data_IF_395429483605
#
_entry.id   IF_395429483605
#
_cell.length_a   1.000
_cell.length_b   1.000
_cell.length_c   1.000
_cell.angle_alpha   90.00
_cell.angle_beta   90.00
_cell.angle_gamma   90.00
#
_symmetry.space_group_name_H-M   'P 1'
#
loop_
_entity.id
_entity.type
_entity.pdbx_description
1 polymer ?
#
# COMPACT_ATOMS: atom_id res chain seq x y z
N UNK A 1 -30.59 -46.14 56.59
CA UNK A 1 -30.26 -46.02 54.72
C UNK A 1 -28.98 -45.10 54.71
N UNK A 2 -27.64 -45.47 54.32
CA UNK A 2 -27.02 -44.86 53.86
C UNK A 2 -26.24 -45.40 52.07
N UNK A 3 -24.90 -44.39 51.95
CA UNK A 3 -24.42 -44.71 50.68
C UNK A 3 -24.46 -43.88 49.55
N UNK A 4 -23.93 -43.01 49.20
CA UNK A 4 -23.21 -42.74 48.03
C UNK A 4 -22.19 -41.59 48.21
N UNK A 5 -21.01 -41.35 49.11
CA UNK A 5 -20.06 -41.95 48.15
C UNK A 5 -19.15 -40.69 47.11
N UNK A 6 -18.71 -39.85 47.40
CA UNK A 6 -17.26 -39.20 47.28
C UNK A 6 -16.11 -39.86 46.33
N UNK A 7 -15.81 -40.08 45.21
CA UNK A 7 -14.32 -40.65 44.88
C UNK A 7 -13.79 -38.85 44.10
N UNK A 8 -12.77 -38.70 45.16
CA UNK A 8 -11.68 -37.62 43.80
C UNK A 8 -10.64 -38.23 43.42
N UNK A 9 -10.77 -37.42 41.83
CA UNK A 9 -9.90 -38.20 40.76
C UNK A 9 -8.38 -37.48 41.23
N UNK A 10 -7.30 -38.31 41.23
CA UNK A 10 -5.94 -37.27 41.44
C UNK A 10 -5.30 -37.06 40.03
N UNK A 11 -4.85 -35.99 40.18
CA UNK A 11 -3.68 -35.74 38.72
C UNK A 11 -2.87 -36.29 38.31
N UNK A 12 -3.15 -37.22 37.15
CA UNK A 12 -2.09 -38.08 36.38
C UNK A 12 -0.94 -37.36 35.40
N UNK A 13 0.23 -37.37 36.06
CA UNK A 13 1.68 -36.85 35.26
C UNK A 13 1.43 -37.72 34.02
N UNK A 14 1.14 -36.89 32.54
CA UNK A 14 1.88 -37.39 31.95
C UNK A 14 3.28 -37.20 31.21
N UNK A 15 4.22 -38.00 31.43
CA UNK A 15 5.83 -37.55 31.61
C UNK A 15 5.83 -37.42 29.96
N UNK A 16 5.83 -36.78 29.10
CA UNK A 16 6.58 -37.23 27.89
C UNK A 16 8.07 -37.16 27.80
N UNK A 17 8.68 -38.33 27.34
CA UNK A 17 9.76 -38.35 27.09
C UNK A 17 10.53 -37.48 25.90
N UNK A 18 11.04 -36.46 25.69
CA UNK A 18 11.65 -36.09 25.23
C UNK A 18 13.35 -36.93 24.66
N UNK A 19 13.24 -37.79 23.70
CA UNK A 19 14.53 -38.44 23.40
C UNK A 19 15.09 -36.88 22.92
N UNK A 20 16.35 -36.42 23.43
CA UNK A 20 16.98 -35.49 22.91
C UNK A 20 18.32 -36.43 21.78
N UNK A 21 17.77 -36.08 20.06
CA UNK A 21 18.31 -36.19 19.59
C UNK A 21 19.40 -35.29 19.53
N UNK A 22 20.89 -35.60 19.22
CA UNK A 22 21.95 -34.91 18.86
C UNK A 22 22.20 -34.63 17.86
N UNK A 23 22.19 -33.30 17.59
CA UNK A 23 22.73 -33.21 15.89
C UNK A 23 24.10 -33.04 16.41
N UNK A 24 24.70 -33.70 15.49
CA UNK A 24 26.30 -34.07 15.41
C UNK A 24 26.34 -32.57 14.55
N UNK A 25 27.39 -31.69 15.05
CA UNK A 25 27.62 -30.79 15.07
C UNK A 25 29.49 -30.81 14.15
N UNK A 26 28.60 -30.50 12.68
CA UNK A 26 29.53 -30.58 11.45
C UNK A 26 30.24 -29.13 11.07
N UNK A 27 31.57 -29.21 11.37
CA UNK A 27 32.29 -27.61 11.87
C UNK A 27 33.20 -27.63 11.01
N UNK A 28 32.41 -27.71 9.40
CA UNK A 28 33.76 -28.05 8.38
C UNK A 28 33.21 -27.52 6.94
N UNK A 29 32.49 -26.11 6.99
CA UNK A 29 32.73 -25.42 5.80
C UNK A 29 33.23 -24.25 5.89
N UNK A 30 34.41 -24.29 5.60
CA UNK A 30 35.01 -22.78 5.51
C UNK A 30 34.48 -21.64 4.52
N UNK A 31 34.28 -20.37 4.50
CA UNK A 31 35.08 -19.35 3.79
C UNK A 31 34.46 -19.36 2.15
N UNK A 32 33.28 -18.66 1.87
CA UNK A 32 33.21 -18.12 0.51
C UNK A 32 32.92 -16.56 1.18
N UNK A 33 34.09 -16.30 0.32
CA UNK A 33 33.60 -14.86 0.18
C UNK A 33 32.97 -14.09 -0.91
N UNK A 34 32.09 -13.58 -1.03
CA UNK A 34 31.10 -13.52 -2.36
C UNK A 34 32.23 -12.76 -3.72
N UNK A 35 32.34 -14.01 -4.72
CA UNK A 35 32.82 -13.33 -5.77
C UNK A 35 31.53 -12.89 -6.76
N UNK A 36 31.37 -11.46 -6.76
CA UNK A 36 31.04 -10.93 -7.62
C UNK A 36 30.82 -11.59 -9.08
N UNK A 37 29.99 -11.79 -9.39
CA UNK A 37 29.93 -11.63 -10.99
C UNK A 37 29.33 -10.73 -12.23
N UNK A 38 30.62 -10.31 -12.40
CA UNK A 38 30.81 -9.43 -13.61
C UNK A 38 29.79 -9.85 -14.75
N UNK A 39 28.58 -8.94 -15.14
CA UNK A 39 28.20 -8.89 -16.54
C UNK A 39 27.72 -9.85 -16.84
N UNK A 40 26.69 -9.96 -17.41
CA UNK A 40 26.10 -11.08 -19.01
C UNK A 40 25.15 -10.07 -19.21
N UNK A 41 25.10 -9.25 -19.98
CA UNK A 41 24.05 -8.42 -20.87
C UNK A 41 23.84 -9.41 -21.77
N UNK A 42 22.75 -9.70 -22.52
CA UNK A 42 21.76 -10.53 -23.34
C UNK A 42 20.50 -10.48 -23.36
N UNK A 43 19.95 -9.73 -23.31
CA UNK A 43 17.95 -10.30 -23.70
C UNK A 43 17.43 -10.60 -21.83
N UNK A 44 17.19 -9.37 -21.36
CA UNK A 44 16.61 -9.42 -20.36
C UNK A 44 15.14 -9.60 -20.08
N UNK A 45 14.60 -10.30 -20.01
CA UNK A 45 12.90 -11.20 -19.80
C UNK A 45 12.42 -9.78 -18.43
N UNK A 46 12.17 -8.99 -18.70
CA UNK A 46 11.82 -7.87 -17.59
C UNK A 46 10.20 -7.44 -17.52
N UNK A 47 9.58 -7.17 -16.70
CA UNK A 47 7.71 -6.84 -16.58
C UNK A 47 8.02 -5.44 -16.03
N UNK A 48 7.51 -4.90 -17.29
CA UNK A 48 6.99 -3.44 -17.94
C UNK A 48 6.68 -2.75 -16.71
N UNK A 49 6.63 -1.80 -15.89
CA UNK A 49 6.27 -0.60 -15.15
C UNK A 49 5.53 0.35 -16.18
N UNK A 50 4.27 0.39 -16.87
CA UNK A 50 3.42 1.26 -17.57
C UNK A 50 3.03 2.64 -17.14
N UNK A 51 2.21 2.43 -15.50
CA UNK A 51 2.39 3.44 -15.49
C UNK A 51 2.38 4.05 -13.78
N UNK A 52 2.29 4.99 -13.36
CA UNK A 52 2.33 5.53 -11.27
C UNK A 52 1.44 6.74 -11.93
N UNK A 53 0.92 6.71 -10.69
CA UNK A 53 0.47 7.70 -10.22
C UNK A 53 -0.15 7.46 -8.86
N UNK A 54 -0.63 8.93 -7.97
CA UNK A 54 -1.11 8.95 -6.81
C UNK A 54 -2.84 9.58 -7.21
N UNK A 55 -3.46 9.46 -5.95
CA UNK A 55 -4.61 10.08 -5.71
C UNK A 55 -5.33 9.80 -3.93
N UNK A 56 -5.92 10.70 -3.65
CA UNK A 56 -7.17 10.91 -2.32
C UNK A 56 -7.56 9.52 -2.43
N UNK A 57 -8.37 9.24 -1.63
CA UNK A 57 -9.69 8.12 -1.72
C UNK A 57 -10.50 8.15 -0.56
N UNK A 58 -10.91 9.32 0.08
CA UNK A 58 -11.54 9.61 0.99
C UNK A 58 -13.31 9.38 0.34
N UNK A 59 -14.11 9.10 1.03
CA UNK A 59 -15.71 7.88 0.39
C UNK A 59 -16.16 9.02 -0.57
N UNK A 60 -16.28 10.19 0.28
CA UNK A 60 -16.98 11.32 -0.37
C UNK A 60 -16.60 12.13 -1.76
N UNK A 61 -15.50 11.25 -2.55
CA UNK A 61 -15.69 10.99 -4.06
C UNK A 61 -16.04 10.42 -4.64
N UNK A 62 -16.54 9.43 -4.39
CA UNK A 62 -17.79 8.39 -4.97
C UNK A 62 -19.47 8.65 -4.48
N UNK A 63 -19.50 9.21 -2.90
CA UNK A 63 -20.52 9.46 -2.67
C UNK A 63 -21.38 10.46 -2.99
N UNK A 64 -20.55 11.35 -3.01
CA UNK A 64 -20.74 12.79 -3.34
C UNK A 64 -20.25 13.49 -4.08
N UNK A 65 -19.77 13.42 -5.18
CA UNK A 65 -18.80 13.89 -5.91
C UNK A 65 -19.25 15.25 -6.23
N UNK A 66 -20.27 15.52 -6.52
CA UNK A 66 -20.92 17.13 -6.87
C UNK A 66 -20.77 17.81 -5.01
N UNK A 67 -20.59 17.74 -4.36
CA UNK A 67 -20.47 18.32 -2.69
C UNK A 67 -19.48 19.87 -3.12
N UNK A 68 -18.93 19.89 -3.72
CA UNK A 68 -18.29 21.43 -3.83
C UNK A 68 -18.64 21.57 -5.62
N UNK A 69 -19.47 22.67 -6.04
CA UNK A 69 -19.42 22.85 -7.57
C UNK A 69 -18.21 23.92 -7.75
N UNK A 70 -17.50 24.72 -7.13
CA UNK A 70 -16.28 24.84 -7.31
C UNK A 70 -15.10 24.45 -7.58
N UNK A 71 -15.41 23.04 -6.86
CA UNK A 71 -13.36 22.17 -7.06
C UNK A 71 -14.30 20.85 -7.57
N UNK A 72 -15.39 20.36 -7.65
CA UNK A 72 -15.64 18.83 -8.55
C UNK A 72 -15.76 19.41 -9.47
N UNK A 73 -15.86 19.81 -10.49
CA UNK A 73 -15.48 19.42 -12.16
C UNK A 73 -14.01 19.21 -12.41
N UNK A 74 -12.82 20.78 -11.61
CA UNK A 74 -11.51 20.11 -11.85
C UNK A 74 -11.18 18.95 -11.54
N UNK A 75 -11.79 18.76 -10.38
CA UNK A 75 -11.14 16.90 -9.72
C UNK A 75 -11.93 15.91 -10.54
N UNK A 76 -12.85 16.01 -10.81
CA UNK A 76 -13.78 14.76 -11.74
C UNK A 76 -12.62 14.88 -13.27
N UNK A 77 -12.70 15.97 -14.07
CA UNK A 77 -11.70 16.12 -15.44
C UNK A 77 -10.45 15.38 -14.89
N UNK A 78 -9.58 15.65 -14.17
CA UNK A 78 -8.49 15.28 -13.84
C UNK A 78 -8.63 13.47 -13.47
N UNK A 79 -9.72 13.16 -12.58
CA UNK A 79 -9.78 11.50 -12.21
C UNK A 79 -9.67 10.80 -13.81
N UNK A 80 -11.06 11.33 -14.81
CA UNK A 80 -11.10 11.06 -16.32
C UNK A 80 -10.02 11.26 -17.10
N UNK A 81 -9.33 12.37 -16.57
CA UNK A 81 -7.92 11.84 -17.31
C UNK A 81 -6.81 11.06 -17.05
N UNK A 82 -6.85 10.43 -15.63
CA UNK A 82 -6.24 9.68 -14.99
C UNK A 82 -6.74 8.13 -15.56
N UNK A 83 -7.79 8.13 -15.32
CA UNK A 83 -8.62 6.65 -15.73
C UNK A 83 -8.41 5.89 -17.56
N UNK A 84 -8.17 7.41 -18.17
CA UNK A 84 -7.53 7.16 -19.56
C UNK A 84 -6.89 7.37 -20.21
N UNK A 85 -5.49 7.87 -18.87
CA UNK A 85 -4.07 7.60 -19.28
C UNK A 85 -3.85 5.74 -18.77
N UNK A 86 -4.08 5.43 -17.46
CA UNK A 86 -4.47 3.94 -17.51
C UNK A 86 -4.60 3.14 -18.18
N UNK A 87 -6.00 3.90 -18.91
CA UNK A 87 -6.69 2.66 -19.92
C UNK A 87 -5.74 2.47 -20.90
N UNK A 88 -4.72 3.73 -21.30
CA UNK A 88 -3.95 3.73 -22.82
C UNK A 88 -2.61 2.99 -22.35
N UNK A 89 -2.38 3.00 -21.29
CA UNK A 89 -1.22 2.48 -21.08
C UNK A 89 -1.50 0.73 -20.64
N UNK A 90 -2.66 0.24 -20.78
CA UNK A 90 -2.86 -0.90 -20.65
C UNK A 90 -2.11 -2.07 -19.86
N UNK A 91 -1.95 -1.50 -18.78
CA UNK A 91 -1.85 -2.82 -17.37
C UNK A 91 -2.56 -4.19 -17.72
N UNK A 92 -1.92 -4.98 -16.84
CA UNK A 92 -2.46 -6.67 -17.30
C UNK A 92 -2.86 -6.57 -15.30
N UNK A 93 -2.47 -5.92 -14.70
CA UNK A 93 -2.35 -5.64 -13.11
C UNK A 93 -2.00 -4.35 -12.82
N UNK A 94 -3.34 -3.84 -11.62
CA UNK A 94 -2.89 -2.69 -10.97
C UNK A 94 -1.88 -3.20 -9.61
N UNK A 95 -1.00 -2.48 -9.20
CA UNK A 95 -0.41 -2.74 -7.80
C UNK A 95 -1.20 -1.68 -7.10
N UNK A 96 -2.16 -1.81 -6.00
CA UNK A 96 -2.67 -0.50 -5.33
C UNK A 96 -2.25 -0.62 -3.91
N UNK A 97 -1.34 0.35 -3.62
CA UNK A 97 -0.71 0.67 -2.67
C UNK A 97 -1.75 1.67 -1.73
N UNK A 98 -1.92 1.14 -0.44
CA UNK A 98 -3.20 2.26 0.04
C UNK A 98 -2.76 1.73 1.74
N UNK A 99 -3.16 2.43 2.80
CA UNK A 99 -3.68 2.18 3.81
C UNK A 99 -4.94 1.17 4.27
N UNK A 100 -5.29 0.59 5.42
CA UNK A 100 -6.25 0.16 5.78
C UNK A 100 -7.12 0.69 6.97
N UNK A 101 -8.55 1.29 7.29
CA UNK A 101 -8.55 2.18 8.08
C UNK A 101 -9.18 1.17 9.30
N UNK A 102 -8.74 -0.06 9.64
CA UNK A 102 -8.99 -0.76 10.60
C UNK A 102 -10.22 -1.69 10.37
N UNK A 103 -10.58 -1.87 9.14
CA UNK A 103 -11.87 -2.69 8.56
C UNK A 103 -10.85 -4.11 8.28
N UNK A 104 -9.91 -4.25 7.77
CA UNK A 104 -9.34 -5.84 7.46
C UNK A 104 -8.24 -5.67 8.70
N UNK A 105 -7.57 -4.84 9.03
CA UNK A 105 -6.52 -4.94 10.28
C UNK A 105 -6.86 -4.32 11.11
N UNK A 106 -7.05 -5.48 12.35
CA UNK A 106 -7.16 -4.62 13.75
C UNK A 106 -6.18 -4.81 14.44
N UNK A 107 -5.94 -4.51 15.80
CA UNK A 107 -4.71 -4.08 16.63
C UNK A 107 -4.31 -5.66 16.93
N UNK A 108 -5.67 -6.93 17.24
CA UNK A 108 -5.03 -8.11 17.05
C UNK A 108 -3.62 -8.60 16.39
N UNK A 109 -3.65 -8.18 14.82
CA UNK A 109 -2.48 -8.26 14.25
C UNK A 109 -2.73 -7.15 12.71
N UNK A 110 -1.95 -6.10 13.35
CA UNK A 110 -1.68 -5.09 12.12
C UNK A 110 -0.35 -5.24 11.74
N UNK A 111 0.27 -5.52 10.29
CA UNK A 111 1.25 -5.62 10.01
C UNK A 111 1.71 -4.09 9.83
N UNK A 112 3.21 -3.67 9.63
CA UNK A 112 3.53 -2.66 8.89
C UNK A 112 3.83 -3.37 7.55
N UNK A 113 4.17 -3.93 6.63
CA UNK A 113 3.34 -4.07 4.88
C UNK A 113 2.59 -5.03 5.11
N UNK A 114 1.50 -4.96 3.88
CA UNK A 114 0.79 -6.39 3.99
C UNK A 114 0.75 -6.76 2.47
N UNK A 115 1.15 -7.47 1.36
CA UNK A 115 0.19 -7.48 0.26
C UNK A 115 -0.54 -8.97 0.08
N UNK A 116 -2.11 -8.40 -0.48
CA UNK A 116 -2.85 -9.32 -0.90
C UNK A 116 -2.72 -10.42 -2.22
N UNK A 117 -2.11 -11.34 -1.97
CA UNK A 117 -1.96 -11.98 -2.79
C UNK A 117 -2.74 -13.42 -3.29
N UNK A 118 -3.95 -12.75 -3.40
CA UNK A 118 -5.59 -14.01 -3.70
C UNK A 118 -6.10 -13.61 -5.27
N UNK A 119 -6.66 -14.57 -5.83
CA UNK A 119 -7.46 -13.93 -7.06
C UNK A 119 -8.66 -13.92 -7.45
N UNK A 120 -9.03 -13.37 -5.84
CA UNK A 120 -10.07 -12.17 -5.61
C UNK A 120 -10.34 -11.78 -4.13
N UNK A 121 -10.38 -10.79 -4.05
CA UNK A 121 -10.37 -9.44 -3.05
C UNK A 121 -11.95 -9.00 -2.78
N UNK A 122 -12.28 -9.77 -1.67
CA UNK A 122 -13.53 -9.02 -1.32
C UNK A 122 -13.71 -7.85 -0.59
N UNK A 123 -14.95 -7.10 -0.72
CA UNK A 123 -15.16 -5.21 -0.39
C UNK A 123 -16.09 -5.01 1.00
N UNK A 124 -15.74 -4.46 1.57
CA UNK A 124 -16.14 -4.33 2.87
C UNK A 124 -17.26 -3.21 2.96
N UNK A 125 -17.43 -2.47 1.81
CA UNK A 125 -18.60 -1.99 1.25
C UNK A 125 -19.13 -0.55 2.49
N UNK A 126 -17.89 -0.19 3.13
CA UNK A 126 -18.33 1.05 4.49
C UNK A 126 -18.48 1.94 4.03
N UNK A 127 -19.16 2.55 4.66
CA UNK A 127 -19.84 4.34 4.36
C UNK A 127 -20.18 4.13 3.10
N UNK A 128 -20.84 2.92 3.28
CA UNK A 128 -22.24 3.02 1.69
C UNK A 128 -21.57 2.84 0.23
N UNK A 129 -20.06 2.16 0.64
CA UNK A 129 -19.34 2.34 -0.43
C UNK A 129 -20.21 1.08 -1.57
N UNK A 130 -20.39 1.22 -2.87
CA UNK A 130 -21.16 0.21 -3.20
C UNK A 130 -19.70 -0.28 -4.01
N UNK A 131 -19.60 -2.02 -3.84
CA UNK A 131 -18.27 -2.84 -4.44
C UNK A 131 -19.21 -4.28 -4.44
N UNK A 132 -18.50 -4.47 -5.84
CA UNK A 132 -18.53 -6.20 -5.92
C UNK A 132 -17.00 -6.62 -5.38
N UNK A 133 -17.10 -7.98 -4.76
CA UNK A 133 -15.21 -8.56 -4.85
C UNK A 133 -14.41 -8.11 -5.98
N UNK A 134 -13.50 -7.72 -5.85
CA UNK A 134 -12.21 -7.47 -7.01
C UNK A 134 -11.35 -8.34 -7.57
N UNK A 135 -11.50 -8.56 -9.00
CA UNK A 135 -10.59 -9.72 -8.82
C UNK A 135 -8.88 -9.55 -9.05
N UNK A 136 -8.22 -10.32 -8.26
CA UNK A 136 -6.69 -10.58 -8.32
C UNK A 136 -5.97 -11.28 -8.84
N UNK A 137 -4.54 -11.07 -8.73
CA UNK A 137 -3.85 -11.88 -9.24
C UNK A 137 -2.37 -12.81 -8.24
N UNK A 138 -2.76 -13.71 -7.66
CA UNK A 138 -2.07 -14.11 -7.11
C UNK A 138 -0.81 -14.74 -7.42
N UNK A 139 -0.63 -15.10 -8.80
CA UNK A 139 0.62 -15.41 -9.13
C UNK A 139 1.64 -13.76 -9.07
N UNK A 140 1.22 -12.82 -9.82
CA UNK A 140 1.84 -11.69 -9.27
C UNK A 140 2.17 -11.09 -8.56
N UNK A 141 0.77 -11.17 -7.23
CA UNK A 141 1.38 -11.16 -5.96
C UNK A 141 2.13 -11.93 -5.04
N UNK A 142 2.19 -13.17 -5.43
CA UNK A 142 3.23 -13.93 -4.64
C UNK A 142 4.70 -14.00 -5.06
N UNK A 143 4.87 -13.46 -6.55
CA UNK A 143 5.74 -13.35 -6.94
C UNK A 143 6.66 -11.93 -6.45
N UNK A 144 5.84 -11.06 -6.20
CA UNK A 144 6.20 -9.19 -5.74
C UNK A 144 6.64 -10.02 -4.74
N UNK A 145 6.09 -10.56 -3.58
CA UNK A 145 6.32 -11.08 -2.13
C UNK A 145 7.77 -11.55 -2.07
N UNK A 146 7.75 -12.59 -3.15
CA UNK A 146 8.81 -13.57 -2.92
C UNK A 146 10.27 -12.43 -3.26
N UNK A 147 9.97 -11.79 -4.16
CA UNK A 147 11.21 -10.65 -4.62
C UNK A 147 11.54 -9.66 -3.20
N UNK A 148 10.29 -9.41 -2.46
CA UNK A 148 10.82 -8.17 -1.45
C UNK A 148 11.17 -9.17 -0.29
N UNK A 149 10.69 -10.24 0.12
CA UNK A 149 11.45 -11.43 1.11
C UNK A 149 13.23 -11.60 0.65
N UNK A 150 13.41 -11.72 -0.39
CA UNK A 150 14.46 -11.94 -0.81
C UNK A 150 15.50 -10.70 -0.54
N UNK A 151 14.89 -10.11 -0.54
CA UNK A 151 15.22 -8.30 -0.35
C UNK A 151 15.40 -7.67 1.05
N UNK A 152 15.18 -8.64 1.60
CA UNK A 152 14.97 -8.47 3.21
C UNK A 152 14.09 -7.20 3.64
N UNK A 153 12.89 -7.22 3.10
CA UNK A 153 11.31 -6.71 3.35
C UNK A 153 10.74 -8.17 4.19
N UNK A 154 10.43 -7.92 5.21
CA UNK A 154 9.29 -8.67 6.03
C UNK A 154 8.30 -8.23 5.99
N UNK A 155 7.41 -8.55 4.53
CA UNK A 155 5.99 -7.93 4.04
C UNK A 155 5.22 -9.48 4.24
N UNK A 156 4.22 -9.07 5.82
CA UNK A 156 2.80 -10.10 6.01
C UNK A 156 2.66 -10.47 3.89
N UNK A 157 1.47 -11.86 4.59
CA UNK A 157 0.76 -11.70 2.90
C UNK A 157 -0.54 -12.14 3.69
N UNK A 158 -1.82 -11.59 2.82
CA UNK A 158 -3.13 -12.06 2.82
C UNK A 158 -3.68 -12.39 2.01
N UNK A 159 -4.34 -14.24 2.09
CA UNK A 159 -4.48 -14.68 1.22
C UNK A 159 -6.37 -14.66 0.49
N UNK A 160 -6.70 -13.51 1.75
CA UNK A 160 -7.89 -13.12 1.18
C UNK A 160 -7.96 -11.82 1.82
N UNK A 161 -7.96 -10.75 1.26
CA UNK A 161 -7.48 -9.59 1.85
C UNK A 161 -8.97 -8.67 1.64
N UNK A 162 -9.74 -8.65 2.30
CA UNK A 162 -10.80 -7.54 1.70
C UNK A 162 -10.56 -6.18 1.90
N UNK A 163 -11.48 -5.82 1.13
CA UNK A 163 -10.87 -4.25 0.76
C UNK A 163 -11.62 -3.27 1.36
N UNK A 164 -11.05 -2.51 2.14
CA UNK A 164 -11.93 -0.69 2.49
C UNK A 164 -11.68 0.17 1.51
N UNK A 165 -12.59 1.60 1.38
CA UNK A 165 -12.71 2.16 1.26
C UNK A 165 -11.13 3.02 0.21
N UNK A 166 -10.07 2.62 1.37
CA UNK A 166 -8.45 3.40 0.99
C UNK A 166 -8.37 2.65 -0.76
N UNK A 167 -8.79 1.20 -0.74
CA UNK A 167 -8.67 0.53 -2.00
C UNK A 167 -10.12 1.08 -2.96
N UNK A 168 -11.48 0.34 -2.76
CA UNK A 168 -12.67 0.52 -3.67
C UNK A 168 -12.59 2.09 -3.61
N UNK A 169 -12.42 3.01 -3.19
CA UNK A 169 -12.90 4.38 -4.14
C UNK A 169 -11.78 4.74 -5.05
N UNK A 170 -10.41 4.33 -5.29
CA UNK A 170 -9.54 4.44 -6.72
C UNK A 170 -10.07 3.63 -7.61
N UNK A 171 -10.53 2.10 -6.95
CA UNK A 171 -11.05 1.04 -8.04
C UNK A 171 -12.40 1.48 -8.68
N UNK A 172 -13.48 2.41 -7.79
CA UNK A 172 -14.05 2.93 -8.85
C UNK A 172 -14.25 4.34 -9.35
N UNK A 173 -13.36 4.63 -8.89
CA UNK A 173 -13.47 6.50 -9.01
C UNK A 173 -12.30 6.59 -10.58
N UNK A 174 -11.48 5.18 -10.88
CA UNK A 174 -10.94 5.37 -11.67
C UNK A 174 -11.13 3.82 -12.82
N UNK A 175 -12.34 3.22 -12.28
CA UNK A 175 -12.81 2.33 -13.53
C UNK A 175 -12.02 1.56 -13.64
N UNK A 176 -11.71 0.65 -12.22
CA UNK A 176 -10.46 -0.32 -12.27
C UNK A 176 -11.18 -1.45 -12.34
N UNK A 177 -12.72 -1.66 -12.16
CA UNK A 177 -13.26 -3.09 -11.86
C UNK A 177 -13.01 -4.36 -12.56
N UNK A 178 -12.86 -4.11 -14.04
CA UNK A 178 -12.70 -5.01 -14.77
C UNK A 178 -10.48 -5.48 -14.99
N UNK A 179 -9.96 -4.86 -13.75
CA UNK A 179 -8.45 -5.48 -13.92
C UNK A 179 -8.24 -6.01 -12.76
N UNK A 180 -7.47 -6.84 -12.75
CA UNK A 180 -6.74 -7.35 -11.33
C UNK A 180 -6.21 -6.59 -10.95
N UNK A 181 -6.08 -6.36 -9.32
CA UNK A 181 -6.00 -5.87 -8.18
C UNK A 181 -5.33 -6.23 -7.60
N UNK A 182 -3.48 -6.17 -7.47
CA UNK A 182 -2.63 -6.69 -5.95
C UNK A 182 -2.60 -5.83 -4.95
N UNK A 183 -3.75 -5.63 -3.77
CA UNK A 183 -3.57 -4.97 -2.91
C UNK A 183 -2.32 -5.04 -1.75
N UNK A 184 -1.88 -3.57 -1.80
CA UNK A 184 -0.69 -3.86 -0.97
C UNK A 184 -0.46 -2.61 0.03
N UNK A 185 -1.27 -2.58 1.01
CA UNK A 185 -1.15 -2.38 2.27
C UNK A 185 -0.18 -1.81 3.17
N UNK A 186 0.28 -0.46 3.37
CA UNK A 186 0.93 -0.08 4.31
C UNK A 186 0.45 0.78 5.36
N UNK A 187 1.06 0.36 6.52
CA UNK A 187 0.40 1.00 8.00
C UNK A 187 0.84 2.33 8.38
N UNK A 188 0.09 3.09 7.99
CA UNK A 188 -0.36 4.67 7.67
C UNK A 188 -1.07 5.54 9.64
N UNK A 189 -1.64 4.26 9.91
CA UNK A 189 -2.75 5.07 10.99
C UNK A 189 -2.39 4.84 12.51
N UNK A 190 -1.70 3.44 12.54
CA UNK A 190 -1.21 3.11 13.92
C UNK A 190 0.22 2.87 14.49
N UNK A 191 0.91 3.86 15.23
CA UNK A 191 2.53 3.59 15.45
C UNK A 191 3.07 2.00 16.16
N UNK A 192 4.22 1.59 15.62
CA UNK A 192 4.96 2.54 15.14
C UNK A 192 4.76 2.30 13.96
N UNK A 193 4.58 3.37 13.06
CA UNK A 193 4.89 3.49 11.71
C UNK A 193 6.08 2.90 10.83
N UNK A 194 6.12 2.76 9.53
CA UNK A 194 7.65 2.63 9.22
C UNK A 194 8.01 4.13 8.90
N UNK A 195 9.07 4.05 8.22
CA UNK A 195 9.56 5.73 8.45
C UNK A 195 9.63 6.07 6.94
N UNK A 196 9.15 7.40 6.49
CA UNK A 196 9.24 7.65 4.84
C UNK A 196 10.77 6.78 4.70
N UNK A 197 12.00 6.78 4.90
CA UNK A 197 12.95 6.13 4.35
C UNK A 197 12.70 4.77 4.10
N UNK A 198 11.83 4.23 4.96
CA UNK A 198 11.68 2.29 4.85
C UNK A 198 10.92 2.36 3.88
N UNK A 199 9.61 3.51 3.43
CA UNK A 199 8.86 3.25 2.04
C UNK A 199 9.57 3.60 0.92
N UNK A 200 10.23 4.72 1.10
CA UNK A 200 10.99 4.76 -0.27
C UNK A 200 12.14 3.59 -0.93
N UNK A 201 12.69 2.96 0.52
CA UNK A 201 13.12 1.58 -0.03
C UNK A 201 12.08 0.67 -0.07
N UNK A 202 10.92 0.32 0.26
CA UNK A 202 10.37 -0.36 -0.56
C UNK A 202 9.88 -0.30 -1.60
N UNK A 203 9.88 1.10 -1.74
CA UNK A 203 9.23 1.49 -3.48
C UNK A 203 10.47 1.25 -4.01
N UNK A 204 11.51 1.63 -4.31
CA UNK A 204 12.67 0.75 -4.86
C UNK A 204 13.16 -0.82 -4.87
N UNK A 205 12.91 -1.48 -4.00
CA UNK A 205 12.19 -2.75 -4.14
C UNK A 205 11.15 -3.25 -4.56
N UNK A 206 9.41 -2.38 -5.12
CA UNK A 206 8.64 -2.95 -5.48
C UNK A 206 9.09 -2.88 -7.19
N UNK A 207 9.78 -1.94 -7.43
CA UNK A 207 10.13 -1.62 -8.91
C UNK A 207 10.99 -2.64 -8.80
N UNK A 208 11.74 -3.45 -8.44
CA UNK A 208 13.08 -4.10 -8.98
C UNK A 208 12.25 -5.77 -9.00
N UNK A 209 10.97 -5.77 -7.64
CA UNK A 209 10.13 -6.45 -8.15
C UNK A 209 9.17 -6.49 -9.42
N UNK A 210 8.85 -5.55 -9.93
CA UNK A 210 8.06 -5.92 -11.11
C UNK A 210 8.78 -6.25 -12.15
N UNK A 211 10.34 -5.60 -12.55
CA UNK A 211 11.31 -6.11 -13.15
C UNK A 211 11.78 -6.81 -13.37
N UNK A 212 11.12 -7.96 -12.22
CA UNK A 212 11.72 -9.27 -12.39
C UNK A 212 10.85 -10.98 -12.37
N UNK A 213 9.21 -9.85 -12.73
CA UNK A 213 8.18 -10.48 -13.60
C UNK A 213 8.53 -10.98 -14.85
N UNK A 214 7.56 -12.33 -15.30
CA UNK A 214 7.58 -12.15 -16.77
C UNK A 214 7.80 -11.50 -17.72
N UNK A 215 8.14 -11.89 -18.72
CA UNK A 215 8.12 -10.68 -19.94
C UNK A 215 6.78 -10.75 -20.84
N UNK A 216 7.12 -9.21 -20.31
CA UNK A 216 5.53 -8.64 -21.06
C UNK A 216 4.64 -8.45 -20.24
N UNK A 217 4.61 -8.60 -18.81
CA UNK A 217 3.65 -8.11 -17.95
C UNK A 217 3.88 -6.93 -17.64
N UNK A 218 2.56 -6.19 -17.98
CA UNK A 218 2.24 -5.03 -17.91
C UNK A 218 1.64 -4.65 -16.40
N UNK A 219 2.21 -3.65 -15.74
CA UNK A 219 2.07 -3.07 -13.84
C UNK A 219 1.72 -1.74 -14.43
N UNK A 220 0.87 -1.21 -13.71
CA UNK A 220 0.42 0.08 -12.76
C UNK A 220 0.96 0.06 -11.54
N UNK A 221 1.08 0.98 -11.06
CA UNK A 221 1.47 1.12 -9.38
C UNK A 221 0.69 2.43 -8.47
N UNK A 222 -0.45 2.22 -8.52
CA UNK A 222 -1.26 3.62 -7.72
C UNK A 222 -1.39 3.73 -6.47
N UNK A 223 -0.56 4.41 -5.58
CA UNK A 223 -0.41 5.08 -4.05
C UNK A 223 -1.93 5.80 -3.86
N UNK A 224 -2.47 5.63 -2.94
CA UNK A 224 -4.20 6.11 -2.22
C UNK A 224 -3.56 7.07 -0.83
N UNK A 225 -4.49 7.96 -0.84
CA UNK A 225 -4.88 8.34 -0.04
C UNK A 225 -4.29 9.89 0.64
N UNK A 226 -3.86 10.40 1.50
CA UNK A 226 -3.49 12.13 2.01
C UNK A 226 -4.73 13.00 1.57
N UNK A 227 -4.47 14.44 1.16
CA UNK A 227 -3.19 14.93 1.42
C UNK A 227 -3.23 15.74 2.47
N UNK A 228 -3.54 17.18 3.33
CA UNK A 228 -3.86 17.40 4.67
C UNK A 228 -4.97 16.83 5.20
N UNK A 229 -5.41 16.31 6.05
CA UNK A 229 -6.39 16.40 6.75
C UNK A 229 -6.12 15.79 8.31
N UNK A 230 -7.25 16.02 9.64
CA UNK A 230 -7.37 15.72 10.61
C UNK A 230 -8.70 14.93 10.72
N UNK A 231 -8.65 13.97 11.47
CA UNK A 231 -9.70 12.68 11.43
C UNK A 231 -9.49 12.07 12.70
N UNK A 232 -10.80 12.10 13.56
CA UNK A 232 -11.42 11.76 14.28
C UNK A 232 -10.23 12.37 15.97
N UNK A 233 -9.73 13.65 15.45
CA UNK A 233 -9.02 14.46 16.50
C UNK A 233 -9.87 16.01 16.51
N UNK A 234 -9.59 16.35 17.63
CA UNK A 234 -10.24 17.75 17.64
C UNK A 234 -9.96 19.12 16.52
N UNK A 235 -9.01 18.92 15.84
CA UNK A 235 -8.89 19.80 14.41
C UNK A 235 -9.19 19.25 13.22
N UNK A 236 -10.13 18.16 13.65
CA UNK A 236 -11.26 17.82 12.27
C UNK A 236 -11.80 18.41 11.64
N UNK A 237 -11.99 18.13 10.30
CA UNK A 237 -12.47 19.55 9.50
C UNK A 237 -11.15 20.37 8.97
N UNK A 238 -10.28 20.74 9.47
CA UNK A 238 -9.18 21.19 8.87
C UNK A 238 -8.38 21.29 7.42
N UNK A 239 -7.84 21.84 7.03
CA UNK A 239 -7.12 21.45 5.52
C UNK A 239 -6.35 22.53 5.77
N UNK A 240 -4.92 22.02 5.79
CA UNK A 240 -3.85 22.91 5.32
C UNK A 240 -3.14 23.01 3.56
N UNK A 241 -4.01 23.81 2.82
CA UNK A 241 -3.55 24.18 1.80
C UNK A 241 -1.89 24.42 1.49
N UNK A 242 -1.36 25.03 1.81
CA UNK A 242 -0.05 25.77 1.84
C UNK A 242 0.68 24.33 1.95
N UNK A 243 0.47 23.85 3.42
CA UNK A 243 1.62 22.59 3.56
C UNK A 243 1.44 21.32 1.95
N UNK A 244 -0.11 21.30 1.42
CA UNK A 244 -0.74 20.66 0.84
C UNK A 244 0.11 20.80 -0.62
N UNK A 245 0.19 21.91 -0.75
CA UNK A 245 0.80 22.75 -2.13
C UNK A 245 2.21 22.34 -2.10
N UNK A 246 3.00 22.35 -1.24
CA UNK A 246 4.57 22.10 -1.07
C UNK A 246 4.77 21.14 -1.39
N UNK A 247 3.91 20.12 -0.23
CA UNK A 247 4.27 18.74 -0.54
C UNK A 247 4.17 18.07 -2.12
N UNK A 248 2.63 18.68 -2.60
CA UNK A 248 2.70 18.02 -4.34
C UNK A 248 3.88 18.64 -5.06
N UNK A 249 4.32 19.91 -4.62
CA UNK A 249 5.78 20.57 -5.13
C UNK A 249 6.64 19.60 -5.31
N UNK A 250 7.22 18.85 -4.32
CA UNK A 250 8.20 18.06 -4.53
C UNK A 250 7.76 17.10 -4.48
N UNK A 251 6.71 16.04 -4.90
CA UNK A 251 6.07 14.86 -5.50
C UNK A 251 6.71 15.22 -6.86
N UNK A 252 6.10 16.59 -7.42
CA UNK A 252 6.03 17.13 -9.04
C UNK A 252 7.67 16.77 -9.57
N UNK A 253 8.45 17.22 -8.79
CA UNK A 253 9.80 17.24 -8.50
C UNK A 253 10.77 16.26 -8.92
N UNK A 254 10.12 15.27 -8.18
CA UNK A 254 10.84 14.35 -7.78
C UNK A 254 11.99 14.68 -6.71
N UNK A 255 11.39 15.73 -5.82
CA UNK A 255 12.62 15.72 -4.53
C UNK A 255 12.02 14.90 -3.46
N UNK A 256 12.32 13.17 -3.41
CA UNK A 256 11.87 12.69 -2.28
C UNK A 256 12.66 12.94 -1.13
N UNK A 257 13.96 13.58 -1.59
CA UNK A 257 15.07 13.68 -0.18
C UNK A 257 14.55 14.74 0.58
N UNK A 258 14.02 15.55 0.15
CA UNK A 258 13.05 16.60 1.07
C UNK A 258 11.75 15.83 1.70
N UNK A 259 10.91 15.12 1.17
CA UNK A 259 9.72 13.88 1.62
C UNK A 259 10.18 13.15 2.30
N UNK A 260 11.17 12.36 2.37
CA UNK A 260 11.88 11.56 3.98
C UNK A 260 12.79 12.24 4.51
N UNK A 261 13.03 13.62 4.70
CA UNK A 261 13.26 14.00 5.48
C UNK A 261 12.25 15.09 6.95
N UNK A 262 10.92 14.74 6.33
CA UNK A 262 10.04 14.80 6.98
C UNK A 262 9.52 13.99 8.68
N UNK A 263 9.32 14.48 9.40
CA UNK A 263 9.24 13.90 10.79
C UNK A 263 7.46 13.77 11.22
N UNK A 264 7.65 12.17 11.52
CA UNK A 264 6.41 12.31 12.00
C UNK A 264 5.21 13.19 12.70
N UNK A 265 5.96 13.89 14.10
CA UNK A 265 5.50 14.71 14.44
C UNK A 265 5.25 16.40 13.75
N UNK A 266 6.27 16.45 12.96
CA UNK A 266 6.13 17.64 11.79
C UNK A 266 4.62 17.21 10.81
N UNK A 267 4.60 16.03 10.27
CA UNK A 267 3.67 16.07 9.55
C UNK A 267 1.90 16.37 10.42
N UNK A 268 1.88 14.93 11.59
CA UNK A 268 0.64 15.07 12.27
C UNK A 268 0.27 16.82 12.81
N UNK A 269 1.31 17.94 13.25
CA UNK A 269 1.21 18.67 13.31
C UNK A 269 0.99 20.04 12.44
N UNK A 270 1.34 19.95 11.38
CA UNK A 270 0.92 20.73 10.12
C UNK A 270 0.02 20.32 8.88
N UNK A 271 -0.30 19.01 9.08
CA UNK A 271 -0.79 18.05 7.69
C UNK A 271 -1.76 17.45 8.61
N UNK A 272 -2.07 16.85 9.67
CA UNK A 272 -2.65 16.01 10.28
C UNK A 272 -2.40 14.70 10.55
N UNK A 273 -3.46 13.80 11.19
CA UNK A 273 -3.10 12.84 11.57
C UNK A 273 -3.25 11.84 9.33
N UNK A 274 -4.12 12.28 8.91
CA UNK A 274 -4.26 11.98 7.97
C UNK A 274 -3.76 12.10 7.04
N UNK A 275 -2.45 12.92 6.94
CA UNK A 275 -1.92 13.89 5.97
C UNK A 275 -0.36 12.04 6.33
N UNK A 276 -0.38 11.47 7.45
CA UNK A 276 0.64 10.49 7.51
C UNK A 276 0.51 9.17 6.75
N UNK A 277 -0.80 9.13 5.51
CA UNK A 277 -0.74 8.55 4.50
C UNK A 277 -0.14 8.66 2.88
N UNK A 278 0.91 9.97 3.43
CA UNK A 278 2.03 10.15 2.11
C UNK A 278 2.84 9.11 2.20
N UNK A 279 3.09 7.67 2.96
CA UNK A 279 3.85 6.63 2.65
C UNK A 279 3.82 6.46 1.53
N UNK A 280 2.24 5.99 1.07
CA UNK A 280 1.68 5.39 0.14
C UNK A 280 2.72 6.02 -1.19
N UNK A 281 2.03 7.30 -1.53
CA UNK A 281 2.91 8.35 -2.41
C UNK A 281 4.57 8.06 -2.40
N UNK A 282 5.08 8.32 -1.36
CA UNK A 282 6.88 7.93 -1.44
C UNK A 282 7.21 6.98 -1.90
N UNK A 283 6.38 5.56 -1.56
CA UNK A 283 6.48 4.19 -1.77
C UNK A 283 6.36 4.30 -4.00
N UNK A 284 5.14 4.87 -3.96
CA UNK A 284 4.66 5.20 -5.22
C UNK A 284 5.50 5.61 -6.33
N UNK A 285 6.53 6.64 -5.55
CA UNK A 285 7.26 7.91 -6.25
C UNK A 285 8.63 7.44 -6.40
N UNK A 286 9.11 6.43 -5.57
CA UNK A 286 10.10 5.54 -5.68
C UNK A 286 9.89 4.30 -6.82
N UNK A 287 8.87 3.52 -6.52
CA UNK A 287 8.66 2.45 -7.65
C UNK A 287 8.80 2.96 -8.88
N UNK A 288 8.56 4.61 -9.22
CA UNK A 288 8.41 5.21 -10.47
C UNK A 288 9.69 5.64 -10.73
N UNK A 289 10.84 5.49 -9.78
CA UNK A 289 12.21 6.05 -10.49
C UNK A 289 12.39 7.61 -9.99
N UNK A 290 11.34 8.52 -9.16
CA UNK A 290 11.73 9.09 -8.38
C UNK A 290 11.73 10.63 -9.76
N UNK A 291 11.36 10.56 -10.87
CA UNK A 291 11.83 11.27 -11.34
C UNK A 291 10.67 12.43 -11.60
N UNK A 292 9.82 12.34 -10.64
CA UNK A 292 8.60 13.53 -10.46
C UNK A 292 7.75 13.21 -11.29
N UNK A 293 6.44 13.82 -11.87
CA UNK A 293 5.57 13.47 -12.68
C UNK A 293 4.50 15.14 -12.25
N UNK A 294 3.07 15.14 -12.53
CA UNK A 294 2.76 15.79 -13.20
C UNK A 294 1.25 15.87 -12.16
N UNK A 295 1.37 17.33 -11.40
CA UNK A 295 -0.34 17.64 -10.70
C UNK A 295 -1.29 17.61 -11.40
N UNK A 296 -1.99 16.49 -11.76
CA UNK A 296 -3.51 16.70 -12.58
C UNK A 296 -4.89 17.73 -11.90
N UNK A 297 -4.43 17.82 -10.54
CA UNK A 297 -5.63 18.42 -10.01
C UNK A 297 -5.07 18.60 -8.52
N UNK A 298 -5.35 19.45 -7.76
CA UNK A 298 -5.74 19.85 -6.19
C UNK A 298 -6.79 20.45 -5.76
N UNK A 299 -7.21 20.44 -5.34
CA UNK A 299 -8.24 21.12 -4.31
C UNK A 299 -8.56 20.92 -2.55
N UNK A 300 -8.40 22.29 -1.72
CA UNK A 300 -9.66 21.47 -0.73
C UNK A 300 -10.85 21.18 -0.86
N UNK A 301 -11.24 20.32 -0.35
CA UNK A 301 -12.29 19.90 -0.55
C UNK A 301 -12.88 19.51 1.07
N UNK A 302 -13.52 20.91 1.54
CA UNK A 302 -13.81 21.42 3.11
C UNK A 302 -15.03 20.10 3.20
N UNK A 303 -16.28 20.03 2.40
CA UNK A 303 -17.23 18.62 2.37
C UNK A 303 -16.71 17.45 2.37
N UNK A 304 -15.51 16.88 2.15
CA UNK A 304 -15.28 15.94 2.37
C UNK A 304 -13.71 16.03 3.34
N UNK A 305 -13.50 17.26 4.12
CA UNK A 305 -12.71 17.25 5.29
C UNK A 305 -11.01 17.07 4.82
N UNK A 306 -10.98 16.90 3.54
CA UNK A 306 -9.51 16.39 2.89
C UNK A 306 -9.28 17.05 2.18
N UNK A 307 -7.71 17.64 1.69
CA UNK A 307 -6.90 18.46 0.63
C UNK A 307 -6.98 17.20 -0.02
N UNK A 308 -7.30 17.28 -1.66
CA UNK A 308 -7.39 16.39 -2.65
C UNK A 308 -6.40 16.87 -3.63
N UNK A 309 -5.50 15.97 -3.61
CA UNK A 309 -4.45 15.58 -4.59
C UNK A 309 -4.63 14.11 -5.92
N UNK A 310 -4.05 14.61 -7.22
CA UNK A 310 -4.39 13.86 -7.96
C UNK A 310 -3.18 14.09 -8.46
N UNK A 311 -1.98 12.53 -9.04
CA UNK A 311 -0.82 13.33 -9.43
C UNK A 311 -0.09 12.40 -10.49
N UNK A 312 -0.07 12.27 -11.78
CA UNK A 312 0.76 11.11 -12.29
C UNK A 312 2.55 11.35 -12.06
N UNK A 313 2.83 10.61 -12.50
CA UNK A 313 3.99 10.06 -12.34
C UNK A 313 4.96 9.94 -13.47
N UNK A 314 6.12 10.10 -14.01
CA UNK A 314 7.14 10.07 -14.94
C UNK A 314 7.42 8.39 -14.78
N UNK A 315 7.63 7.80 -15.45
CA UNK A 315 7.83 6.12 -15.22
C UNK A 315 9.44 6.18 -15.61
N UNK A 316 10.02 5.45 -15.32
CA UNK A 316 11.37 5.30 -15.67
C UNK A 316 12.17 4.38 -16.28
#
# INVERSE_FOLDING_TARGET
MRFCALRRLTPGRVARRFTRQRVASDDSLLTHSPRNPRHIKEGRIMGDLVYAGTTSHVSGIVRTPDADPAHSPQLDAAWTSMAADIAAADPDVVVLVGPDHHETFGLENLPIFCIGAADEHGAWNEHGIPGDPVAGDEKVGMAILSSLVASGFDVSRAMEMTLDHGFLVPVQRLDLGDRRIVPFYVNCNTPPLPSLQRCRDLGAALRSAIDALPDGTKVAVLGTGGVSHWVGVPRSGEINEEWDKRFLALIENGDLDAVVSMTDDEILEEAGNGALEIRTWVVTAACAGEKGGRALAYAPMYPWVTGIGIVEMEVA
#
